data_IF_151934161244
#
_entry.id   IF_151934161244
#
_cell.length_a   1.000
_cell.length_b   1.000
_cell.length_c   1.000
_cell.angle_alpha   90.00
_cell.angle_beta   90.00
_cell.angle_gamma   90.00
#
_symmetry.space_group_name_H-M   'P 1'
#
loop_
_entity.id
_entity.type
_entity.pdbx_description
1 polymer ?
#
# COMPACT_ATOMS: atom_id res chain seq x y z
N UNK A 1 -4.56 22.17 -2.23
CA UNK A 1 -3.11 21.64 -1.87
C UNK A 1 -3.40 20.50 -1.52
N UNK A 2 -3.65 19.36 -2.43
CA UNK A 2 -3.36 17.60 -1.41
C UNK A 2 -2.31 17.09 -2.08
N UNK A 3 -1.61 16.96 -0.55
CA UNK A 3 0.11 16.12 -1.14
C UNK A 3 -0.28 14.93 -1.48
N UNK A 4 0.25 14.32 -2.33
CA UNK A 4 0.62 12.47 -2.80
C UNK A 4 1.49 11.92 -2.34
N UNK A 5 1.27 11.00 -1.56
CA UNK A 5 2.13 9.77 -1.45
C UNK A 5 1.38 9.04 -2.03
N UNK A 6 1.80 7.29 -1.83
CA UNK A 6 1.45 6.19 -2.92
C UNK A 6 0.17 6.00 -3.27
N UNK A 7 -0.38 5.61 -4.00
CA UNK A 7 -1.50 6.33 -4.86
C UNK A 7 -2.76 6.63 -4.49
N UNK A 8 -2.38 8.04 -4.14
CA UNK A 8 -3.72 9.00 -4.06
C UNK A 8 -4.62 9.42 -5.49
N UNK A 9 -5.26 8.44 -5.58
CA UNK A 9 -6.51 8.44 -6.53
C UNK A 9 -7.54 9.62 -6.36
N UNK A 10 -7.78 10.43 -6.20
CA UNK A 10 -8.76 11.16 -6.41
C UNK A 10 -9.29 10.93 -7.85
N UNK A 11 -10.45 10.78 -8.27
CA UNK A 11 -10.64 10.21 -10.10
C UNK A 11 -11.17 11.43 -11.25
N UNK A 12 -10.92 12.67 -10.29
CA UNK A 12 -11.21 14.12 -11.07
C UNK A 12 -10.67 14.93 -10.97
N UNK A 13 -8.62 14.59 -11.38
CA UNK A 13 -8.17 15.48 -11.41
C UNK A 13 -7.27 15.22 -12.55
N UNK A 14 -6.53 16.26 -13.28
CA UNK A 14 -5.68 15.70 -14.23
C UNK A 14 -4.68 15.37 -13.77
N UNK A 15 -4.12 14.10 -14.06
CA UNK A 15 -2.64 13.20 -13.39
C UNK A 15 -1.13 13.82 -13.69
N UNK A 16 -0.91 15.45 -13.19
CA UNK A 16 0.40 15.76 -13.08
C UNK A 16 0.88 15.04 -11.63
N UNK A 17 1.49 13.77 -11.99
CA UNK A 17 2.22 12.67 -10.84
C UNK A 17 3.49 13.56 -10.64
N UNK A 18 3.83 13.90 -9.23
CA UNK A 18 5.32 14.53 -9.13
C UNK A 18 5.84 13.33 -8.15
N UNK A 19 6.16 12.74 -8.38
CA UNK A 19 7.08 11.37 -7.62
C UNK A 19 7.70 11.57 -6.73
N UNK A 20 7.52 12.70 -6.64
CA UNK A 20 8.92 12.57 -5.23
C UNK A 20 8.71 12.71 -3.76
N UNK A 21 7.90 12.59 -3.21
CA UNK A 21 7.45 12.73 -2.16
C UNK A 21 7.16 11.78 -1.06
N UNK A 22 7.48 11.21 -0.10
CA UNK A 22 6.57 10.62 0.64
C UNK A 22 5.90 11.31 2.26
N UNK A 23 4.89 9.95 2.75
CA UNK A 23 3.76 10.51 3.43
C UNK A 23 5.16 10.61 5.05
N UNK A 24 3.59 11.13 5.98
CA UNK A 24 4.43 11.49 7.19
C UNK A 24 3.91 10.25 8.37
N UNK A 25 2.89 9.41 7.70
CA UNK A 25 2.10 8.88 9.24
C UNK A 25 1.16 7.93 7.98
N UNK A 26 0.91 6.89 9.22
CA UNK A 26 -0.37 5.89 9.07
C UNK A 26 -1.54 6.64 8.90
N UNK A 27 -2.40 6.88 7.98
CA UNK A 27 -3.55 7.03 7.80
C UNK A 27 -4.78 5.51 8.44
N UNK A 28 -5.67 6.20 9.24
CA UNK A 28 -6.90 5.11 8.91
C UNK A 28 -7.15 4.29 7.46
N UNK A 29 -7.56 3.10 7.84
CA UNK A 29 -7.87 2.05 6.63
C UNK A 29 -9.23 3.02 5.75
N UNK A 30 -9.07 2.93 4.46
CA UNK A 30 -10.38 3.47 3.94
C UNK A 30 -10.11 4.90 3.67
N UNK A 31 -9.37 5.74 4.16
CA UNK A 31 -9.07 6.87 4.30
C UNK A 31 -8.89 7.57 2.91
N UNK A 32 -8.52 6.51 1.80
CA UNK A 32 -8.71 6.48 0.18
C UNK A 32 -9.27 5.63 -0.49
N UNK A 33 -9.64 5.70 -1.84
CA UNK A 33 -10.42 4.95 -2.53
C UNK A 33 -9.98 3.78 -2.82
N UNK A 34 -10.81 2.70 -2.77
CA UNK A 34 -10.44 1.22 -3.42
C UNK A 34 -9.83 0.65 -4.80
N UNK A 35 -9.18 -0.06 -4.97
CA UNK A 35 -8.95 -0.48 -6.36
C UNK A 35 -10.60 -1.07 -7.08
N UNK A 36 -10.19 -1.70 -8.09
CA UNK A 36 -11.54 -2.37 -8.67
C UNK A 36 -11.81 -3.44 -8.38
N UNK A 37 -11.77 -3.79 -6.71
CA UNK A 37 -12.31 -5.28 -6.54
C UNK A 37 -12.61 -4.67 -4.89
N UNK A 38 -12.71 -3.42 -4.61
CA UNK A 38 -13.20 -2.63 -3.47
C UNK A 38 -11.91 -3.01 -2.49
N UNK A 39 -10.53 -3.45 -2.59
CA UNK A 39 -9.74 -3.19 -1.50
C UNK A 39 -9.23 -2.26 -1.46
N UNK A 40 -8.81 -1.45 -0.32
CA UNK A 40 -8.77 -0.56 0.36
C UNK A 40 -6.83 -0.45 0.61
N UNK A 41 -6.18 0.19 0.44
CA UNK A 41 -4.62 0.43 0.75
C UNK A 41 -3.25 -0.77 0.50
N UNK A 42 -3.75 -0.87 -0.82
CA UNK A 42 -2.86 -1.79 -1.43
C UNK A 42 -1.80 -1.69 -1.63
N UNK A 43 -1.35 0.05 -1.96
CA UNK A 43 -0.35 0.89 -2.67
C UNK A 43 -0.21 1.99 -1.66
N UNK A 44 0.73 1.55 -0.52
CA UNK A 44 0.56 2.98 0.33
C UNK A 44 0.43 2.35 1.64
N UNK A 45 0.52 3.03 2.81
CA UNK A 45 0.00 3.34 4.13
C UNK A 45 1.30 2.58 4.70
N UNK A 46 1.05 1.01 4.47
CA UNK A 46 2.15 0.23 5.33
C UNK A 46 2.94 -1.16 3.98
N UNK A 47 3.76 -1.01 4.33
CA UNK A 47 3.77 -2.47 3.30
C UNK A 47 3.83 -3.93 4.12
N UNK A 48 3.08 -4.65 3.28
CA UNK A 48 2.19 -5.82 3.50
C UNK A 48 3.17 -7.06 3.61
N UNK A 49 3.31 -7.71 5.15
CA UNK A 49 4.06 -8.87 4.87
C UNK A 49 3.93 -10.16 4.00
N UNK A 50 4.45 -10.77 3.03
CA UNK A 50 4.23 -12.25 2.24
C UNK A 50 4.19 -13.44 2.90
N UNK A 51 3.59 -14.49 2.47
CA UNK A 51 4.13 -15.89 3.18
C UNK A 51 5.64 -15.80 2.78
N UNK A 52 6.20 -14.96 2.01
CA UNK A 52 7.98 -15.27 1.68
C UNK A 52 8.36 -14.61 3.09
N UNK A 53 8.93 -15.08 3.63
CA UNK A 53 9.71 -14.55 5.12
C UNK A 53 10.93 -13.70 4.55
N UNK A 54 10.60 -12.61 5.01
CA UNK A 54 11.46 -11.41 4.35
C UNK A 54 11.18 -10.64 2.95
N UNK A 55 9.98 -11.00 2.67
CA UNK A 55 9.36 -10.07 1.79
C UNK A 55 8.04 -9.46 2.17
N UNK A 56 8.02 -8.07 1.90
CA UNK A 56 6.76 -7.36 2.26
C UNK A 56 6.61 -6.33 0.52
N UNK A 57 5.22 -6.16 0.43
CA UNK A 57 4.64 -5.43 -0.58
C UNK A 57 3.71 -4.55 -0.55
N UNK A 58 3.62 -3.28 -2.22
CA UNK A 58 2.67 -2.65 -1.60
C UNK A 58 3.11 -0.76 -1.36
N UNK A 59 4.43 -0.80 -0.29
CA UNK A 59 4.85 0.33 -0.34
C UNK A 59 4.46 0.84 1.17
N UNK A 60 5.16 1.48 1.91
CA UNK A 60 3.96 2.20 3.09
C UNK A 60 4.61 3.73 3.03
N UNK A 61 4.19 4.11 4.03
CA UNK A 61 3.76 5.84 3.86
C UNK A 61 4.92 6.59 3.47
N UNK A 62 6.51 5.74 4.06
CA UNK A 62 7.43 6.25 3.90
C UNK A 62 8.46 5.93 2.32
N UNK A 63 7.72 5.24 1.37
CA UNK A 63 7.45 4.75 0.51
C UNK A 63 7.12 6.05 -0.74
N UNK A 64 8.31 5.95 -2.01
CA UNK A 64 7.71 7.22 -2.75
C UNK A 64 6.94 6.59 -3.92
N UNK A 65 6.22 7.08 -4.52
CA UNK A 65 5.28 6.71 -5.32
C UNK A 65 5.20 5.47 -6.53
N UNK A 66 6.75 5.51 -6.56
CA UNK A 66 7.54 4.67 -7.45
C UNK A 66 8.22 3.56 -7.17
N UNK A 67 7.84 3.51 -5.87
CA UNK A 67 7.98 2.18 -5.21
C UNK A 67 6.51 1.65 -4.53
N UNK A 68 5.27 2.40 -4.72
CA UNK A 68 4.40 1.58 -4.19
C UNK A 68 3.63 0.80 -5.68
N UNK A 69 4.57 -0.47 -6.23
CA UNK A 69 3.80 -1.18 -7.13
C UNK A 69 3.56 -2.52 -6.91
N UNK A 70 2.94 -2.96 -7.46
CA UNK A 70 2.03 -4.55 -7.36
C UNK A 70 3.40 -5.71 -7.65
N UNK A 71 4.74 -4.89 -8.29
CA UNK A 71 5.88 -5.89 -8.17
C UNK A 71 6.38 -5.24 -6.87
N UNK A 72 6.69 -4.12 -6.84
CA UNK A 72 7.79 -3.42 -5.54
C UNK A 72 7.60 -4.01 -4.32
N UNK A 73 8.91 -5.33 -4.20
CA UNK A 73 9.34 -5.69 -2.80
C UNK A 73 10.27 -4.62 -2.48
N UNK A 74 9.37 -4.88 -0.84
CA UNK A 74 10.36 -4.96 0.26
C UNK A 74 11.15 -5.34 1.41
N UNK A 75 12.72 -5.53 1.04
CA UNK A 75 13.65 -6.71 2.39
C UNK A 75 12.60 -6.03 3.71
N UNK A 76 12.23 -6.75 4.61
CA UNK A 76 12.50 -6.66 6.21
C UNK A 76 13.01 -7.49 6.66
N UNK A 77 13.65 -7.43 8.40
CA UNK A 77 14.29 -8.59 8.95
C UNK A 77 13.41 -8.30 10.39
N UNK A 78 13.04 -6.88 10.82
CA UNK A 78 12.85 -6.73 12.15
C UNK A 78 11.06 -5.91 11.81
N UNK A 79 10.60 -6.29 13.33
CA UNK A 79 9.46 -4.76 12.83
C UNK A 79 9.76 -3.49 12.79
N UNK A 80 8.95 -3.07 11.89
CA UNK A 80 8.52 -1.75 11.50
C UNK A 80 7.41 -1.03 11.55
N UNK A 81 7.25 0.46 11.68
CA UNK A 81 6.21 1.03 11.45
C UNK A 81 5.85 1.63 10.06
N UNK A 82 6.44 1.02 9.10
CA UNK A 82 6.04 0.81 8.01
C UNK A 82 5.42 -0.24 7.35
N UNK A 83 5.45 -1.43 8.16
CA UNK A 83 5.34 -2.53 8.07
C UNK A 83 4.11 -3.47 8.90
N UNK A 84 3.19 -3.97 7.84
CA UNK A 84 1.93 -4.73 8.85
C UNK A 84 1.59 -5.52 7.82
N UNK A 85 0.16 -6.55 8.19
CA UNK A 85 -0.04 -7.55 7.38
C UNK A 85 -1.56 -7.47 6.89
N UNK A 86 -1.77 -8.02 5.98
CA UNK A 86 -3.39 -8.71 5.42
C UNK A 86 -3.70 -9.58 5.94
N UNK A 87 -4.43 -10.46 6.45
CA UNK A 87 -4.74 -12.09 6.12
C UNK A 87 -5.33 -12.29 4.56
N UNK A 88 -5.35 -13.50 4.37
CA UNK A 88 -5.60 -14.00 2.95
C UNK A 88 -6.16 -15.15 3.30
N UNK A 89 -7.48 -15.58 3.47
CA UNK A 89 -8.38 -16.75 4.07
C UNK A 89 -9.02 -18.19 2.79
N UNK A 90 -8.52 -19.01 2.68
CA UNK A 90 -9.16 -19.50 1.80
C UNK A 90 -10.61 -20.26 2.28
N UNK A 91 -11.69 -20.16 1.98
CA UNK A 91 -13.00 -21.06 2.12
C UNK A 91 -13.20 -22.48 1.64
N UNK A 92 -12.85 -22.83 2.02
CA UNK A 92 -13.46 -24.49 1.15
C UNK A 92 -14.62 -24.58 1.42
N UNK A 93 -15.21 -24.64 0.44
CA UNK A 93 -17.17 -25.34 0.40
C UNK A 93 -16.96 -26.84 0.42
N UNK A 94 -17.26 -27.04 1.64
CA UNK A 94 -17.83 -28.70 1.66
C UNK A 94 -19.02 -28.84 0.93
N UNK A 95 -19.07 -29.81 -0.26
CA UNK A 95 -20.40 -30.21 -0.43
C UNK A 95 -21.36 -31.07 0.49
#
# INVERSE_FOLDING_TARGET
VTNGNCPDIKPTAPLVMNYGRVGKAIYPVGSYPADVHGLYDLRGNVAEMTKNETVAMGGGYRTRADGCTDVAAQAYSQPATWLGFRPVIQIKKTH
#
